data_IF_299015650682
#
_entry.id   IF_299015650682
#
_cell.length_a   1.000
_cell.length_b   1.000
_cell.length_c   1.000
_cell.angle_alpha   90.00
_cell.angle_beta   90.00
_cell.angle_gamma   90.00
#
_symmetry.space_group_name_H-M   'P 1'
#
loop_
_entity.id
_entity.type
_entity.pdbx_description
1 polymer ?
#
# COMPACT_ATOMS: atom_id res chain seq x y z
N UNK A 1 60.49 -86.13 -43.46
CA UNK A 1 61.84 -85.32 -43.09
C UNK A 1 61.35 -84.09 -43.19
N UNK A 2 61.44 -83.81 -41.78
CA UNK A 2 62.60 -83.07 -40.84
C UNK A 2 62.62 -81.49 -41.43
N UNK A 3 62.09 -80.57 -40.70
CA UNK A 3 62.75 -80.70 -39.05
C UNK A 3 61.99 -78.95 -39.13
N UNK A 4 61.77 -79.08 -36.84
CA UNK A 4 62.47 -77.72 -36.84
C UNK A 4 61.93 -76.83 -37.00
N UNK A 5 61.40 -75.92 -36.07
CA UNK A 5 61.58 -75.57 -34.42
C UNK A 5 60.16 -74.86 -34.02
N UNK A 6 59.60 -75.27 -32.76
CA UNK A 6 59.94 -75.14 -31.45
C UNK A 6 60.56 -73.85 -31.17
N UNK A 7 59.84 -72.84 -29.96
CA UNK A 7 60.19 -72.35 -29.03
C UNK A 7 60.49 -70.73 -29.64
N UNK A 8 59.95 -69.87 -29.25
CA UNK A 8 59.89 -69.07 -27.59
C UNK A 8 58.68 -68.45 -27.27
N UNK A 9 58.43 -69.22 -26.20
CA UNK A 9 58.06 -68.97 -25.11
C UNK A 9 58.85 -67.66 -24.28
N UNK A 10 58.60 -66.31 -24.05
CA UNK A 10 59.10 -65.18 -23.11
C UNK A 10 58.97 -64.00 -23.45
N UNK A 11 58.93 -63.08 -22.47
CA UNK A 11 59.46 -61.75 -22.12
C UNK A 11 59.67 -60.68 -23.28
N UNK A 12 58.38 -59.83 -23.81
CA UNK A 12 58.44 -58.57 -24.33
C UNK A 12 59.58 -58.32 -23.20
N UNK A 13 60.76 -57.13 -24.28
CA UNK A 13 61.73 -56.82 -23.22
C UNK A 13 61.46 -55.73 -22.26
N UNK A 14 60.93 -55.29 -20.89
CA UNK A 14 60.71 -54.02 -20.62
C UNK A 14 60.77 -53.03 -20.88
N UNK A 15 61.76 -52.80 -21.83
CA UNK A 15 62.38 -51.23 -22.54
C UNK A 15 60.93 -50.73 -23.54
N UNK A 16 60.91 -52.12 -24.88
CA UNK A 16 59.73 -51.39 -25.33
C UNK A 16 58.47 -51.30 -25.37
N UNK A 17 58.04 -51.73 -23.95
CA UNK A 17 56.47 -51.44 -22.99
C UNK A 17 56.58 -50.26 -22.43
N UNK A 18 57.82 -49.62 -21.89
CA UNK A 18 57.97 -48.00 -21.21
C UNK A 18 58.03 -47.32 -22.33
N UNK A 19 58.35 -47.47 -23.69
CA UNK A 19 58.66 -46.23 -24.79
C UNK A 19 57.03 -45.76 -25.51
N UNK A 20 56.12 -47.22 -25.55
CA UNK A 20 55.03 -47.27 -25.94
C UNK A 20 54.14 -46.87 -24.81
N UNK A 21 54.15 -46.69 -23.48
CA UNK A 21 53.27 -46.12 -22.22
C UNK A 21 53.77 -44.68 -22.25
N UNK A 22 54.96 -44.02 -22.24
CA UNK A 22 55.60 -42.65 -22.78
C UNK A 22 54.71 -42.21 -23.75
N UNK A 23 55.21 -42.56 -25.29
CA UNK A 23 54.49 -41.80 -26.42
C UNK A 23 53.03 -41.71 -25.56
N UNK A 24 52.39 -42.66 -25.94
CA UNK A 24 50.35 -42.80 -25.60
C UNK A 24 50.55 -41.40 -24.80
N UNK A 25 51.29 -41.62 -23.39
CA UNK A 25 50.80 -40.53 -21.94
C UNK A 25 50.96 -39.33 -22.65
N UNK A 26 52.17 -38.87 -23.66
CA UNK A 26 52.55 -37.46 -24.18
C UNK A 26 51.44 -36.84 -25.42
N UNK A 27 51.02 -37.82 -25.99
CA UNK A 27 49.64 -37.27 -26.90
C UNK A 27 48.30 -37.69 -25.52
N UNK A 28 48.12 -38.15 -25.45
CA UNK A 28 46.91 -37.78 -24.69
C UNK A 28 46.99 -36.86 -23.69
N UNK A 29 48.06 -36.24 -23.09
CA UNK A 29 48.51 -34.84 -22.16
C UNK A 29 48.26 -33.87 -22.95
N UNK A 30 48.68 -34.05 -24.49
CA UNK A 30 48.52 -33.07 -25.92
C UNK A 30 46.72 -32.60 -25.43
N UNK A 31 46.20 -33.98 -26.03
CA UNK A 31 44.48 -33.86 -26.26
C UNK A 31 43.98 -33.22 -24.79
N UNK A 32 44.26 -33.68 -24.05
CA UNK A 32 43.53 -32.97 -21.79
C UNK A 32 43.80 -31.13 -22.28
N UNK A 33 45.08 -30.95 -22.81
CA UNK A 33 45.74 -29.94 -22.64
C UNK A 33 44.42 -28.36 -23.56
N UNK A 34 44.27 -29.25 -25.25
CA UNK A 34 43.19 -29.15 -26.11
C UNK A 34 42.02 -28.52 -25.82
N UNK A 35 41.64 -29.51 -24.96
CA UNK A 35 40.42 -29.80 -24.72
C UNK A 35 40.39 -28.57 -23.43
N UNK A 36 40.61 -28.46 -22.84
CA UNK A 36 40.96 -27.93 -21.43
C UNK A 36 40.87 -25.79 -21.76
N UNK A 37 41.58 -25.61 -23.32
CA UNK A 37 41.92 -24.34 -23.16
C UNK A 37 39.97 -24.32 -24.17
N UNK A 38 39.51 -25.12 -24.65
CA UNK A 38 38.11 -24.35 -24.88
C UNK A 38 37.16 -25.09 -23.71
N UNK A 39 36.90 -25.57 -22.91
CA UNK A 39 36.40 -25.75 -22.21
C UNK A 39 36.44 -24.17 -20.82
N UNK A 40 37.53 -23.95 -20.28
CA UNK A 40 37.77 -22.91 -19.54
C UNK A 40 36.79 -21.69 -19.83
N UNK A 41 37.24 -21.23 -21.34
CA UNK A 41 36.18 -19.89 -22.15
C UNK A 41 35.10 -20.38 -21.60
N UNK A 42 34.49 -21.45 -21.94
CA UNK A 42 32.76 -22.03 -22.16
C UNK A 42 32.30 -21.96 -20.51
N UNK A 43 32.98 -22.39 -19.71
CA UNK A 43 32.80 -21.91 -18.55
C UNK A 43 32.94 -20.70 -17.83
N UNK A 44 33.72 -20.08 -18.30
CA UNK A 44 33.41 -18.46 -17.78
C UNK A 44 31.93 -17.66 -18.40
N UNK A 45 32.23 -18.16 -19.81
CA UNK A 45 30.79 -17.67 -20.70
C UNK A 45 29.81 -18.33 -19.53
N UNK A 46 29.60 -19.77 -19.39
CA UNK A 46 28.12 -20.01 -18.74
C UNK A 46 27.86 -19.44 -17.09
N UNK A 47 28.79 -19.21 -16.02
CA UNK A 47 28.71 -18.52 -15.61
C UNK A 47 28.44 -17.00 -15.63
N UNK A 48 28.96 -16.45 -16.69
CA UNK A 48 28.48 -15.23 -16.73
C UNK A 48 26.94 -14.86 -16.83
N UNK A 49 26.85 -15.80 -18.13
CA UNK A 49 25.18 -15.87 -18.74
C UNK A 49 23.87 -16.34 -17.32
N UNK A 50 24.61 -17.17 -16.85
CA UNK A 50 24.12 -17.61 -15.36
C UNK A 50 23.87 -16.41 -14.27
N UNK A 51 24.79 -15.38 -14.48
CA UNK A 51 24.11 -14.14 -13.58
C UNK A 51 23.91 -13.17 -14.20
N UNK A 52 24.24 -12.99 -15.19
CA UNK A 52 23.51 -12.48 -15.88
C UNK A 52 21.84 -12.33 -15.78
N UNK A 53 21.29 -13.94 -15.89
CA UNK A 53 20.15 -13.98 -16.19
C UNK A 53 19.77 -14.56 -14.85
N UNK A 54 20.49 -14.67 -13.78
CA UNK A 54 19.82 -14.61 -12.65
C UNK A 54 19.32 -13.74 -11.78
N UNK A 55 20.57 -11.97 -12.30
CA UNK A 55 19.83 -10.98 -11.71
C UNK A 55 19.04 -9.73 -12.20
N UNK A 56 19.08 -10.84 -13.86
CA UNK A 56 17.61 -10.13 -14.59
C UNK A 56 16.42 -10.64 -14.64
N UNK A 57 15.86 -11.83 -14.02
CA UNK A 57 14.83 -12.22 -13.42
C UNK A 57 14.64 -11.59 -11.93
N UNK A 58 15.72 -11.34 -11.78
CA UNK A 58 15.57 -10.46 -9.73
C UNK A 58 14.80 -9.15 -9.92
N UNK A 59 15.67 -8.57 -10.97
CA UNK A 59 15.08 -7.69 -11.60
C UNK A 59 13.73 -7.30 -11.78
N UNK A 60 13.41 -8.03 -12.94
CA UNK A 60 12.34 -8.07 -13.66
C UNK A 60 10.99 -8.73 -12.63
N UNK A 61 11.38 -9.50 -11.63
CA UNK A 61 10.32 -10.34 -10.62
C UNK A 61 10.45 -8.94 -9.20
N UNK A 62 11.57 -7.55 -9.16
CA UNK A 62 10.95 -6.65 -7.81
C UNK A 62 10.30 -5.54 -8.87
N UNK A 63 10.71 -5.73 -10.01
CA UNK A 63 9.83 -4.45 -11.13
C UNK A 63 8.50 -5.02 -11.39
N UNK A 64 7.90 -6.17 -11.46
CA UNK A 64 6.78 -6.72 -11.30
C UNK A 64 5.70 -6.64 -10.19
N UNK A 65 6.31 -6.67 -9.30
CA UNK A 65 5.72 -6.49 -8.11
C UNK A 65 6.07 -4.94 -7.76
N UNK A 66 6.49 -4.55 -7.81
CA UNK A 66 6.56 -2.37 -7.94
C UNK A 66 4.74 -2.36 -8.73
N UNK A 67 5.40 -2.38 -9.75
CA UNK A 67 4.26 -2.08 -11.24
C UNK A 67 2.61 -2.43 -10.52
N UNK A 68 2.74 -4.08 -9.83
CA UNK A 68 1.18 -4.82 -9.49
C UNK A 68 1.31 -3.58 -8.29
N UNK A 69 1.95 -3.44 -7.19
CA UNK A 69 1.61 -2.41 -6.12
C UNK A 69 1.29 -0.93 -6.71
N UNK A 70 1.66 -0.53 -8.02
CA UNK A 70 1.53 0.74 -8.09
C UNK A 70 0.16 0.97 -9.27
N UNK A 71 -0.28 0.08 -9.41
CA UNK A 71 -1.57 -0.53 -10.11
C UNK A 71 -2.45 -1.02 -9.45
N UNK A 72 -2.49 -1.34 -7.81
CA UNK A 72 -3.28 -1.42 -6.74
C UNK A 72 -3.27 0.43 -6.49
N UNK A 73 -2.00 0.71 -6.13
CA UNK A 73 -2.28 1.94 -5.81
C UNK A 73 -2.89 3.56 -6.80
N UNK A 74 -2.67 3.23 -8.21
CA UNK A 74 -3.48 3.24 -9.11
C UNK A 74 -5.20 3.19 -9.07
N UNK A 75 -5.58 2.16 -8.57
CA UNK A 75 -7.00 2.11 -8.48
C UNK A 75 -7.59 2.42 -6.99
N UNK A 76 -6.75 2.70 -5.64
CA UNK A 76 -7.22 2.86 -4.72
C UNK A 76 -7.20 4.50 -4.69
N UNK A 77 -6.56 5.26 -5.25
CA UNK A 77 -5.79 6.69 -5.31
C UNK A 77 -7.39 7.29 -5.36
N UNK A 78 -8.24 7.00 -6.75
CA UNK A 78 -9.08 7.79 -6.49
C UNK A 78 -10.58 7.98 -5.50
N UNK A 79 -10.58 6.23 -5.20
CA UNK A 79 -11.35 5.69 -4.18
C UNK A 79 -10.88 7.02 -2.39
N UNK A 80 -9.51 6.97 -2.51
CA UNK A 80 -9.59 7.71 -1.36
C UNK A 80 -9.42 9.21 -1.39
N UNK A 81 -9.28 9.74 -2.33
CA UNK A 81 -9.73 11.42 -2.69
C UNK A 81 -10.84 11.01 -2.59
N UNK A 82 -12.33 10.73 -2.96
CA UNK A 82 -13.14 10.21 -3.26
C UNK A 82 -13.65 10.62 -1.55
N UNK A 83 -13.04 10.12 -0.65
CA UNK A 83 -13.10 9.76 0.85
C UNK A 83 -13.14 11.07 1.50
N UNK A 84 -12.12 11.22 1.15
CA UNK A 84 -11.23 13.05 1.55
C UNK A 84 -12.56 13.98 1.29
N UNK A 85 -13.44 14.17 0.02
CA UNK A 85 -14.30 14.50 -0.15
C UNK A 85 -15.71 14.95 0.30
N UNK A 86 -15.90 13.51 0.64
CA UNK A 86 -16.96 12.85 0.95
C UNK A 86 -17.09 13.58 2.72
N UNK A 87 -15.75 14.12 3.27
CA UNK A 87 -15.63 13.81 5.03
C UNK A 87 -15.30 15.29 4.86
N UNK A 88 -14.68 15.79 4.31
CA UNK A 88 -15.11 17.50 4.01
C UNK A 88 -16.38 18.05 3.84
N UNK A 89 -17.21 17.27 3.09
CA UNK A 89 -18.21 17.61 2.97
C UNK A 89 -19.18 17.39 4.19
N UNK A 90 -19.14 15.92 4.84
CA UNK A 90 -19.99 15.77 6.14
C UNK A 90 -19.15 16.91 7.05
N UNK A 91 -17.79 17.45 7.36
CA UNK A 91 -17.73 18.22 7.87
C UNK A 91 -18.76 19.83 7.88
N UNK A 92 -18.59 20.60 6.78
CA UNK A 92 -19.40 21.27 5.74
C UNK A 92 -20.94 21.39 6.12
N UNK A 93 -21.51 20.14 5.95
CA UNK A 93 -22.84 19.95 6.49
C UNK A 93 -23.28 20.06 7.60
N UNK A 94 -22.98 19.26 8.61
CA UNK A 94 -22.63 19.42 10.08
C UNK A 94 -22.41 20.59 10.69
N UNK A 95 -21.32 21.94 10.24
CA UNK A 95 -21.16 23.08 10.64
C UNK A 95 -22.57 23.36 10.92
N UNK A 96 -22.79 24.56 12.09
CA UNK A 96 -23.96 24.95 12.76
C UNK A 96 -24.96 25.62 11.98
N UNK A 97 -24.05 26.68 11.23
CA UNK A 97 -24.28 27.64 10.09
C UNK A 97 -25.11 26.64 8.97
N UNK A 98 -24.86 25.68 8.11
CA UNK A 98 -25.25 25.12 7.25
C UNK A 98 -25.93 23.93 7.62
N UNK A 99 -26.26 23.59 8.98
CA UNK A 99 -27.32 22.26 9.37
C UNK A 99 -28.13 23.33 9.82
N UNK A 100 -28.12 24.30 10.29
CA UNK A 100 -29.69 25.42 10.51
C UNK A 100 -30.23 25.57 9.48
N UNK A 101 -29.20 26.20 8.81
CA UNK A 101 -29.96 26.76 7.25
C UNK A 101 -30.80 25.54 6.25
N UNK A 102 -30.66 24.10 6.50
CA UNK A 102 -30.93 23.46 5.68
C UNK A 102 -31.94 22.33 6.65
N UNK A 103 -32.23 22.61 7.82
CA UNK A 103 -33.06 22.01 8.76
C UNK A 103 -34.09 22.86 9.09
N UNK A 104 -33.33 23.93 9.83
CA UNK A 104 -34.97 25.07 9.96
C UNK A 104 -36.28 25.37 8.72
N UNK A 105 -37.27 25.08 9.99
CA UNK A 105 -38.79 25.38 9.41
C UNK A 105 -39.33 26.43 10.16
N UNK A 106 -39.92 27.38 9.90
CA UNK A 106 -40.66 28.16 10.31
C UNK A 106 -41.80 27.58 11.36
N UNK A 107 -42.01 28.37 12.76
CA UNK A 107 -42.59 27.76 13.40
C UNK A 107 -42.88 26.44 14.27
N UNK A 108 -41.06 25.98 14.16
CA UNK A 108 -40.55 24.85 15.18
C UNK A 108 -40.51 25.25 16.80
N UNK A 109 -40.70 24.39 17.62
CA UNK A 109 -40.37 24.73 18.47
C UNK A 109 -38.66 24.01 18.67
N UNK A 110 -37.97 24.49 20.04
CA UNK A 110 -36.64 24.28 20.50
C UNK A 110 -36.45 23.17 20.36
N UNK A 111 -37.54 21.81 20.79
CA UNK A 111 -37.18 20.70 21.41
C UNK A 111 -37.40 20.26 19.99
N UNK A 112 -37.97 20.17 18.87
CA UNK A 112 -38.58 19.73 17.75
C UNK A 112 -37.04 19.76 16.65
N UNK A 113 -36.66 21.45 16.60
CA UNK A 113 -35.62 21.72 15.96
C UNK A 113 -34.33 20.94 16.66
N UNK A 114 -34.04 20.85 17.78
CA UNK A 114 -33.16 20.06 18.47
C UNK A 114 -33.09 18.39 17.99
N UNK A 115 -34.46 17.94 17.78
CA UNK A 115 -34.35 16.50 17.35
C UNK A 115 -34.22 16.41 15.39
N UNK A 116 -34.21 17.43 14.99
CA UNK A 116 -34.30 17.48 13.90
C UNK A 116 -32.66 17.37 13.06
N UNK A 117 -32.18 18.31 14.13
CA UNK A 117 -30.89 18.61 13.86
C UNK A 117 -29.90 17.44 14.41
N UNK A 118 -29.96 16.98 15.41
CA UNK A 118 -29.80 16.00 15.97
C UNK A 118 -30.10 14.67 14.58
N UNK A 119 -30.90 14.46 14.20
CA UNK A 119 -31.32 13.48 13.23
C UNK A 119 -30.50 13.60 12.44
N UNK A 120 -30.09 14.71 11.63
CA UNK A 120 -29.75 14.95 10.77
C UNK A 120 -28.06 14.92 10.47
N UNK A 121 -27.58 15.26 11.43
CA UNK A 121 -26.15 14.93 12.28
C UNK A 121 -25.86 13.09 11.83
N UNK A 122 -26.53 12.69 12.77
CA UNK A 122 -26.47 11.47 12.44
C UNK A 122 -26.32 10.58 11.38
N UNK A 123 -27.52 11.17 10.84
CA UNK A 123 -27.91 10.26 9.27
C UNK A 123 -26.67 11.09 8.34
N UNK A 124 -26.13 11.52 8.20
CA UNK A 124 -24.69 12.35 7.54
C UNK A 124 -23.82 11.55 7.80
N UNK A 125 -23.31 11.51 9.79
CA UNK A 125 -22.01 10.51 9.98
C UNK A 125 -22.02 9.23 9.24
N UNK A 126 -23.57 8.79 9.38
CA UNK A 126 -23.55 6.94 9.00
C UNK A 126 -23.40 6.90 7.52
N UNK A 127 -23.60 8.10 6.60
CA UNK A 127 -23.86 7.43 5.50
C UNK A 127 -22.63 7.75 5.30
N UNK A 128 -21.33 8.48 5.63
CA UNK A 128 -20.18 8.48 5.68
C UNK A 128 -18.72 7.49 6.25
N UNK A 129 -19.60 6.73 7.33
CA UNK A 129 -19.07 5.66 8.40
C UNK A 129 -18.12 5.06 7.75
N UNK A 130 -18.83 4.46 6.17
CA UNK A 130 -17.33 3.44 5.56
C UNK A 130 -16.47 4.10 5.22
N UNK A 131 -16.53 5.30 5.13
CA UNK A 131 -15.02 6.16 4.50
C UNK A 131 -13.65 6.05 5.21
N UNK A 132 -14.19 5.69 6.79
CA UNK A 132 -12.79 5.48 7.83
C UNK A 132 -12.21 4.60 7.46
N UNK A 133 -12.50 4.50 6.47
CA UNK A 133 -11.00 2.60 5.93
C UNK A 133 -10.26 3.61 5.02
N UNK A 134 -10.25 4.53 4.03
CA UNK A 134 -9.37 5.41 3.75
C UNK A 134 -8.65 6.61 4.01
N UNK A 135 -9.03 6.78 5.27
CA UNK A 135 -8.06 8.37 5.91
C UNK A 135 -7.69 7.70 6.79
N UNK A 136 -6.30 8.56 7.83
CA UNK A 136 -5.36 7.87 8.92
C UNK A 136 -6.56 7.66 10.05
N UNK A 137 -5.86 7.02 11.20
CA UNK A 137 -6.58 7.31 12.21
C UNK A 137 -6.96 8.13 13.43
N UNK A 138 -5.79 9.26 12.84
CA UNK A 138 -6.18 10.81 13.53
C UNK A 138 -6.98 11.80 12.89
N UNK A 139 -6.99 11.55 11.74
CA UNK A 139 -7.97 11.91 10.54
C UNK A 139 -9.45 12.17 11.20
N UNK A 140 -9.66 10.34 11.45
CA UNK A 140 -10.91 9.62 11.89
C UNK A 140 -11.33 10.21 13.47
N UNK A 141 -10.22 9.82 14.04
CA UNK A 141 -10.28 11.02 15.62
C UNK A 141 -11.06 11.83 15.48
N UNK A 142 -10.18 12.51 14.45
CA UNK A 142 -11.30 14.17 14.93
C UNK A 142 -11.97 14.33 14.44
N UNK A 143 -12.97 13.87 13.10
CA UNK A 143 -14.11 13.57 12.74
C UNK A 143 -15.11 13.28 14.00
N UNK A 144 -14.83 11.83 14.29
CA UNK A 144 -15.42 11.12 15.60
C UNK A 144 -15.76 12.54 16.88
N UNK A 145 -15.15 13.15 17.34
CA UNK A 145 -14.83 14.29 18.15
C UNK A 145 -15.79 15.87 17.80
N UNK A 146 -15.62 15.89 16.43
CA UNK A 146 -16.32 17.40 15.67
C UNK A 146 -18.21 16.82 15.84
N UNK A 147 -17.87 15.47 15.56
CA UNK A 147 -19.38 14.89 15.44
C UNK A 147 -20.00 14.92 17.05
N UNK A 148 -19.13 14.50 17.84
CA UNK A 148 -19.93 14.27 18.94
C UNK A 148 -19.83 15.43 20.12
N UNK A 149 -19.06 16.46 19.72
CA UNK A 149 -19.14 17.84 20.08
C UNK A 149 -20.36 18.97 19.36
N UNK A 150 -20.56 18.50 18.60
CA UNK A 150 -21.34 19.01 17.44
C UNK A 150 -22.70 18.77 18.24
N UNK A 151 -23.00 17.44 18.06
CA UNK A 151 -24.43 16.56 19.38
C UNK A 151 -24.38 17.05 20.45
N UNK A 152 -22.70 17.26 21.15
CA UNK A 152 -23.21 17.53 22.63
C UNK A 152 -23.49 19.16 22.69
N UNK A 153 -23.19 19.72 21.99
CA UNK A 153 -23.55 21.52 21.78
C UNK A 153 -24.80 21.29 21.59
N UNK A 154 -25.52 20.71 20.75
CA UNK A 154 -26.83 21.23 20.46
C UNK A 154 -28.14 21.22 21.62
N UNK A 155 -27.28 19.54 22.01
CA UNK A 155 -28.08 19.12 24.06
C UNK A 155 -27.87 19.84 24.80
N UNK A 156 -26.86 20.56 25.48
CA UNK A 156 -26.26 21.50 26.06
C UNK A 156 -27.56 22.89 25.94
N UNK A 157 -27.01 23.21 24.91
CA UNK A 157 -28.34 24.66 24.40
C UNK A 157 -29.52 24.24 24.33
N UNK A 158 -29.95 23.52 24.12
CA UNK A 158 -30.83 23.49 24.19
C UNK A 158 -32.15 23.09 25.58
N UNK A 159 -30.98 22.25 26.65
CA UNK A 159 -31.19 21.91 27.41
C UNK A 159 -31.07 23.51 28.43
N UNK A 160 -30.94 24.02 27.92
CA UNK A 160 -30.62 25.50 29.35
C UNK A 160 -31.60 26.68 28.39
N UNK A 161 -32.62 26.19 27.62
CA UNK A 161 -33.48 26.93 27.15
C UNK A 161 -34.79 26.46 28.37
N UNK A 162 -35.69 27.75 28.40
CA UNK A 162 -36.79 27.31 29.07
C UNK A 162 -37.97 26.30 27.99
N UNK A 163 -38.80 25.95 29.30
CA UNK A 163 -39.65 24.95 28.51
C UNK A 163 -40.58 26.29 27.58
N UNK A 164 -41.27 25.55 26.58
CA UNK A 164 -41.80 26.26 25.34
C UNK A 164 -40.94 27.70 24.67
N UNK A 165 -39.18 27.38 24.69
CA UNK A 165 -38.71 28.35 23.66
C UNK A 165 -38.76 27.82 22.11
N UNK A 166 -38.73 28.47 21.46
CA UNK A 166 -38.78 28.53 19.99
C UNK A 166 -37.67 27.94 19.32
N UNK A 167 -37.57 27.26 17.80
CA UNK A 167 -36.37 26.94 17.47
C UNK A 167 -35.88 28.28 16.96
N UNK A 168 -36.32 29.81 16.53
CA UNK A 168 -35.67 30.67 16.52
C UNK A 168 -34.56 30.95 17.67
N UNK A 169 -34.89 31.08 18.61
CA UNK A 169 -33.92 31.15 20.12
C UNK A 169 -32.79 29.97 20.15
N UNK A 170 -33.34 29.16 19.93
CA UNK A 170 -32.01 27.83 19.66
C UNK A 170 -31.10 27.70 18.40
N UNK A 171 -31.80 28.56 17.55
CA UNK A 171 -30.82 28.68 16.02
C UNK A 171 -29.97 30.14 16.71
N UNK A 172 -30.67 30.62 17.28
CA UNK A 172 -29.74 32.26 17.19
C UNK A 172 -28.45 31.75 18.42
N UNK A 173 -28.69 31.00 19.63
CA UNK A 173 -27.81 30.43 20.51
C UNK A 173 -26.50 29.48 20.20
N UNK A 174 -27.15 28.61 19.03
CA UNK A 174 -26.35 27.76 18.46
C UNK A 174 -25.34 28.48 17.58
N UNK A 175 -25.54 29.77 16.56
CA UNK A 175 -24.83 30.55 15.78
C UNK A 175 -24.07 31.39 16.60
N UNK A 176 -24.29 31.84 17.64
CA UNK A 176 -23.13 32.54 18.66
C UNK A 176 -22.84 32.00 18.87
N UNK A 177 -22.95 30.45 19.20
CA UNK A 177 -21.81 29.86 20.30
C UNK A 177 -20.99 29.49 19.73
N UNK A 178 -21.43 28.75 18.04
CA UNK A 178 -20.17 28.25 17.19
C UNK A 178 -18.86 29.27 16.05
N UNK A 179 -18.76 30.78 17.13
CA UNK A 179 -17.94 31.63 16.08
C UNK A 179 -16.56 31.45 17.35
N UNK A 180 -16.49 30.74 18.02
CA UNK A 180 -15.74 30.82 18.77
C UNK A 180 -14.13 30.09 18.95
N UNK A 181 -14.53 28.78 18.79
CA UNK A 181 -13.94 27.28 17.51
C UNK A 181 -14.71 25.96 17.68
N UNK A 182 -14.96 25.69 16.44
CA UNK A 182 -15.34 24.29 16.37
C UNK A 182 -15.00 23.29 15.94
N UNK A 183 -14.89 21.91 16.60
CA UNK A 183 -13.99 21.11 16.57
C UNK A 183 -14.07 20.67 15.02
N UNK A 184 -15.12 20.98 14.06
CA UNK A 184 -15.64 20.67 12.93
C UNK A 184 -15.22 21.67 12.28
N UNK A 185 -13.93 22.64 11.91
CA UNK A 185 -13.07 23.19 11.26
C UNK A 185 -11.33 23.01 12.24
N UNK A 186 -10.89 22.49 12.92
CA UNK A 186 -10.26 21.69 13.14
C UNK A 186 -10.20 21.02 12.90
N UNK A 187 -10.96 19.59 12.35
CA UNK A 187 -11.06 17.93 12.10
C UNK A 187 -10.75 18.79 10.08
N UNK A 188 -11.46 19.57 9.38
CA UNK A 188 -11.62 19.54 8.49
C UNK A 188 -10.07 20.46 7.70
N UNK A 189 -9.53 21.22 8.85
CA UNK A 189 -8.00 21.73 8.08
C UNK A 189 -7.35 20.56 8.52
N UNK A 190 -7.17 19.49 9.13
CA UNK A 190 -6.19 18.69 9.75
C UNK A 190 -6.72 17.63 7.98
N UNK A 191 -7.99 17.50 7.60
CA UNK A 191 -8.25 16.17 6.90
C UNK A 191 -7.99 16.83 5.27
N UNK A 192 -7.87 18.46 5.32
CA UNK A 192 -7.21 19.55 3.78
C UNK A 192 -5.72 19.20 3.80
N UNK A 193 -5.13 19.31 5.32
CA UNK A 193 -3.72 19.02 5.50
C UNK A 193 -3.02 17.41 4.95
N UNK A 194 -3.75 16.68 5.22
CA UNK A 194 -3.87 15.65 4.96
C UNK A 194 -3.85 14.65 3.59
N UNK A 195 -4.82 15.00 3.11
CA UNK A 195 -5.12 15.02 1.89
C UNK A 195 -4.13 15.68 0.77
N UNK A 196 -3.47 16.91 1.22
CA UNK A 196 -2.67 17.38 -0.06
C UNK A 196 -1.11 17.25 0.40
N UNK A 197 -1.05 16.13 1.64
CA UNK A 197 0.10 15.32 1.80
C UNK A 197 0.38 14.01 1.27
N UNK A 198 -0.47 13.22 0.90
CA UNK A 198 -1.33 12.43 0.45
C UNK A 198 -1.18 11.90 -1.05
N UNK A 199 -1.38 12.99 -1.64
CA UNK A 199 -1.56 13.32 -3.20
C UNK A 199 -1.08 14.96 -3.48
#
# INVERSE_FOLDING_TARGET
MVDLLSGKNSKLKPFAKRDYLCVKNHTVMGEIFYILRYTVPSIIVFITAWFLLKEFFQQENKKRHADLMSDRMRISLPLRLQAYERLVLFLERISPNNLIMRVYQPDLTAAELQKLLIRSIRDEYTHNLSQQLYISPRAWELINRAYEESMGQINSLASALKEGATGTELSGKILETDLERSATKTAMDFLKSEARKSF
#
